data_IF_712289711880
#
_entry.id   IF_712289711880
#
_cell.length_a   1.000
_cell.length_b   1.000
_cell.length_c   1.000
_cell.angle_alpha   90.00
_cell.angle_beta   90.00
_cell.angle_gamma   90.00
#
_symmetry.space_group_name_H-M   'P 1'
#
loop_
_entity.id
_entity.type
_entity.pdbx_description
1 polymer ?
#
# COMPACT_ATOMS: atom_id res chain seq x y z
N UNK A 1 -6.83 -3.96 -7.87
CA UNK A 1 -7.86 -5.19 -8.22
C UNK A 1 -7.65 -6.10 -7.30
N UNK A 2 -5.74 -6.52 -6.68
CA UNK A 2 -5.29 -7.18 -5.45
C UNK A 2 -5.54 -6.64 -4.08
N UNK A 3 -6.58 -5.76 -4.50
CA UNK A 3 -7.52 -5.43 -2.74
C UNK A 3 -8.49 -5.38 -2.89
N UNK A 4 -9.20 -5.85 -3.87
CA UNK A 4 -10.53 -6.76 -3.48
C UNK A 4 -11.14 -7.95 -3.57
N UNK A 5 -10.08 -8.56 -3.20
CA UNK A 5 -10.12 -10.28 -3.24
C UNK A 5 -9.10 -10.73 -2.17
N UNK A 6 -9.14 -10.00 -0.89
CA UNK A 6 -8.19 -10.41 0.07
C UNK A 6 -9.72 -11.12 1.71
N UNK A 7 -11.14 -11.90 0.15
CA UNK A 7 -11.60 -12.69 1.59
C UNK A 7 -10.97 -14.06 1.48
N UNK A 8 -9.72 -14.24 0.38
CA UNK A 8 -9.24 -15.91 0.12
C UNK A 8 -7.70 -15.54 0.50
N UNK A 9 -7.05 -15.13 1.72
CA UNK A 9 -5.65 -15.69 1.44
C UNK A 9 -5.66 -16.71 2.77
N UNK A 10 -5.25 -17.60 1.50
CA UNK A 10 -4.92 -19.29 2.61
C UNK A 10 -3.70 -19.31 3.97
N UNK A 11 -4.19 -18.79 4.91
CA UNK A 11 -4.23 -18.68 6.08
C UNK A 11 -4.31 -20.30 5.99
N UNK A 12 -3.68 -20.78 7.39
CA UNK A 12 -3.81 -21.45 8.10
C UNK A 12 -5.48 -22.51 8.03
N UNK A 13 -6.13 -22.94 7.60
CA UNK A 13 -7.31 -23.25 7.66
C UNK A 13 -8.04 -23.21 8.89
N UNK A 14 -7.82 -23.74 9.94
CA UNK A 14 -8.13 -23.43 11.50
C UNK A 14 -8.24 -22.77 11.88
N UNK A 15 -7.79 -21.04 11.50
CA UNK A 15 -7.70 -20.10 11.87
C UNK A 15 -8.85 -19.32 11.23
N UNK A 16 -9.45 -19.52 10.04
CA UNK A 16 -9.94 -18.59 9.39
C UNK A 16 -11.13 -19.12 9.38
N UNK A 17 -11.87 -19.66 10.11
CA UNK A 17 -13.10 -20.27 10.78
C UNK A 17 -13.42 -19.90 11.91
N UNK A 18 -12.59 -19.19 12.73
CA UNK A 18 -13.10 -18.59 14.08
C UNK A 18 -13.56 -17.12 13.42
N UNK A 19 -14.59 -16.87 14.64
CA UNK A 19 -15.48 -15.30 14.97
C UNK A 19 -14.57 -14.51 14.89
N UNK A 20 -13.10 -15.17 15.39
CA UNK A 20 -11.75 -14.08 15.55
C UNK A 20 -11.50 -12.68 14.84
N UNK A 21 -11.40 -13.49 13.39
CA UNK A 21 -11.28 -12.51 12.16
C UNK A 21 -11.90 -11.09 12.09
N UNK A 22 -13.40 -11.14 12.03
CA UNK A 22 -13.62 -10.39 12.07
C UNK A 22 -13.58 -9.09 13.38
N UNK A 23 -13.36 -9.73 14.64
CA UNK A 23 -13.18 -8.93 15.66
C UNK A 23 -11.44 -8.48 15.40
N UNK A 24 -10.85 -9.01 14.76
CA UNK A 24 -9.39 -8.63 14.73
C UNK A 24 -9.03 -7.43 13.91
N UNK A 25 -9.58 -7.88 12.68
CA UNK A 25 -9.49 -6.56 11.75
C UNK A 25 -10.32 -5.39 11.57
N UNK A 26 -11.43 -5.40 12.81
CA UNK A 26 -12.52 -4.36 13.41
C UNK A 26 -12.06 -2.72 12.20
N UNK A 27 -12.23 -2.39 11.57
CA UNK A 27 -12.64 -0.97 10.57
C UNK A 27 -11.66 -0.85 9.71
N UNK A 28 -10.84 -2.11 10.37
CA UNK A 28 -9.56 -1.79 8.43
C UNK A 28 -10.33 -2.68 6.92
N UNK A 29 -10.17 -1.88 5.76
CA UNK A 29 -10.55 -2.53 5.02
C UNK A 29 -9.97 -3.80 4.27
N UNK A 30 -9.55 -4.41 4.80
CA UNK A 30 -8.57 -5.92 4.77
C UNK A 30 -7.56 -6.13 5.97
N UNK A 31 -7.37 -7.46 5.82
CA UNK A 31 -6.10 -8.07 6.77
C UNK A 31 -4.47 -7.17 5.87
N UNK A 32 -4.23 -6.74 4.78
CA UNK A 32 -3.40 -6.37 4.25
C UNK A 32 -2.96 -4.69 5.18
N UNK A 33 -4.19 -4.09 5.03
CA UNK A 33 -3.70 -2.62 5.75
C UNK A 33 -3.75 -2.62 6.80
N UNK A 34 -4.25 -3.47 7.69
CA UNK A 34 -4.26 -3.85 9.18
C UNK A 34 -3.00 -4.35 9.41
N UNK A 35 -2.38 -5.07 9.27
CA UNK A 35 -1.08 -5.64 9.13
C UNK A 35 0.07 -4.73 8.89
N UNK A 36 0.17 -3.79 7.81
CA UNK A 36 0.91 -2.75 7.83
C UNK A 36 0.92 -1.78 8.85
N UNK A 37 -0.82 -1.09 9.28
CA UNK A 37 -0.74 -0.18 10.44
C UNK A 37 -0.01 -0.70 11.58
N UNK A 38 -0.14 -2.10 11.64
CA UNK A 38 0.53 -2.63 12.84
C UNK A 38 1.76 -2.88 13.06
N UNK A 39 2.90 -2.81 11.73
CA UNK A 39 4.01 -2.93 11.53
C UNK A 39 4.60 -1.65 11.92
N UNK A 40 3.56 -0.35 11.26
CA UNK A 40 4.06 1.05 11.96
C UNK A 40 4.07 1.04 12.64
N UNK A 41 2.92 0.69 13.45
CA UNK A 41 2.73 1.26 15.21
C UNK A 41 4.11 0.44 16.02
N UNK A 42 4.49 -0.84 15.30
CA UNK A 42 5.30 -1.86 16.42
C UNK A 42 6.75 -0.79 15.84
N UNK A 43 7.00 -0.24 14.68
CA UNK A 43 8.03 0.43 14.05
C UNK A 43 8.18 1.79 14.99
N UNK A 44 7.26 2.34 15.28
CA UNK A 44 6.82 3.28 15.99
C UNK A 44 7.70 3.28 17.63
N UNK A 45 7.02 2.13 18.11
CA UNK A 45 7.57 1.64 19.66
C UNK A 45 8.95 1.12 19.74
N UNK A 46 8.98 0.73 19.04
CA UNK A 46 10.39 -0.53 19.61
C UNK A 46 12.18 -0.12 17.85
N UNK A 47 11.29 1.06 17.23
CA UNK A 47 12.60 1.36 16.14
C UNK A 47 13.40 2.56 16.99
N UNK A 48 13.22 3.01 18.20
CA UNK A 48 14.26 4.14 18.42
C UNK A 48 15.90 4.08 18.42
N UNK A 49 16.29 3.49 18.27
CA UNK A 49 17.53 3.36 18.03
C UNK A 49 17.97 2.78 16.68
N UNK A 50 17.15 2.73 15.80
CA UNK A 50 17.57 2.36 13.92
C UNK A 50 17.30 3.71 13.32
N UNK A 51 17.66 4.23 12.24
CA UNK A 51 17.42 5.32 11.34
C UNK A 51 16.35 4.50 10.07
N UNK A 52 14.96 4.75 10.89
CA UNK A 52 13.56 4.35 10.61
C UNK A 52 13.05 5.67 9.66
N UNK A 53 12.88 5.25 8.49
CA UNK A 53 11.55 5.80 7.25
C UNK A 53 10.87 5.05 6.92
N UNK A 54 9.36 5.52 7.03
CA UNK A 54 7.81 4.66 6.05
C UNK A 54 7.67 5.44 5.54
N UNK A 55 7.41 4.94 4.18
CA UNK A 55 7.80 5.26 2.40
C UNK A 55 5.79 5.06 2.56
N UNK A 56 4.88 5.41 1.89
CA UNK A 56 3.42 5.10 2.03
C UNK A 56 2.81 5.20 0.52
N UNK A 57 3.60 4.55 -0.58
CA UNK A 57 2.81 4.84 -1.54
C UNK A 57 1.44 4.54 -2.02
N UNK A 58 1.06 4.93 -3.14
CA UNK A 58 -0.32 4.92 -3.23
C UNK A 58 -0.33 3.75 -4.29
N UNK A 59 -1.24 3.50 -5.20
CA UNK A 59 -2.14 2.40 -5.71
C UNK A 59 -0.57 2.30 -6.88
N UNK A 60 0.71 1.14 -6.49
CA UNK A 60 1.69 1.48 -7.78
C UNK A 60 1.30 0.85 -9.34
N UNK A 61 1.43 1.81 -10.07
CA UNK A 61 1.47 1.37 -11.58
C UNK A 61 2.65 1.34 -12.15
N UNK A 62 2.22 0.95 -13.98
CA UNK A 62 3.33 0.86 -14.68
C UNK A 62 4.48 2.20 -14.65
N UNK A 63 5.79 2.04 -15.02
CA UNK A 63 6.58 3.09 -14.80
C UNK A 63 6.13 4.52 -16.07
N UNK A 64 6.14 5.45 -15.70
CA UNK A 64 6.22 6.65 -16.57
C UNK A 64 7.65 7.34 -17.68
N UNK A 65 8.93 6.70 -16.50
CA UNK A 65 9.90 6.79 -17.29
C UNK A 65 10.87 5.46 -17.97
N UNK A 66 11.11 4.96 -16.32
CA UNK A 66 12.02 4.19 -16.35
C UNK A 66 11.34 3.17 -15.54
N UNK A 67 12.73 2.14 -15.92
CA UNK A 67 13.71 1.36 -16.91
C UNK A 67 13.23 1.55 -18.24
N UNK A 68 12.11 1.66 -18.56
CA UNK A 68 11.41 1.56 -19.78
C UNK A 68 9.99 2.15 -20.10
N UNK A 69 9.64 2.82 -20.66
CA UNK A 69 8.14 3.42 -20.76
C UNK A 69 7.00 2.16 -20.82
N UNK A 70 6.13 2.37 -19.61
CA UNK A 70 4.53 1.71 -19.69
C UNK A 70 5.97 0.04 -19.17
N UNK A 71 6.50 -0.27 -18.36
CA UNK A 71 6.98 -1.17 -18.05
C UNK A 71 6.60 -1.92 -16.56
N UNK A 72 6.46 -3.50 -16.45
CA UNK A 72 5.61 -3.71 -14.97
C UNK A 72 6.23 -4.98 -14.95
N UNK A 73 6.42 -4.97 -13.56
CA UNK A 73 6.84 -6.81 -13.49
C UNK A 73 5.84 -7.33 -13.51
N UNK A 74 4.62 -7.56 -13.31
CA UNK A 74 3.47 -7.81 -13.43
C UNK A 74 1.95 -7.68 -13.60
N UNK A 75 1.60 -8.44 -14.36
CA UNK A 75 -0.24 -7.85 -14.09
C UNK A 75 -1.32 -8.16 -13.01
N UNK A 76 -0.85 -7.89 -11.91
CA UNK A 76 -1.81 -8.18 -10.74
C UNK A 76 -2.19 -6.88 -10.47
N UNK A 77 -3.62 -6.99 -9.74
CA UNK A 77 -4.32 -5.44 -9.28
C UNK A 77 -4.57 -4.68 -10.34
N UNK A 78 -4.31 -3.38 -10.73
CA UNK A 78 -4.76 -2.43 -11.21
C UNK A 78 -3.78 -1.94 -12.77
N UNK A 79 -2.58 -2.50 -12.79
CA UNK A 79 -1.72 -2.88 -13.86
C UNK A 79 -2.53 -3.76 -15.04
N UNK A 80 -2.99 -5.55 -14.34
CA UNK A 80 -3.76 -5.84 -15.05
C UNK A 80 -5.27 -5.41 -15.99
N UNK A 81 -5.61 -4.73 -14.84
CA UNK A 81 -7.37 -3.99 -14.90
C UNK A 81 -6.67 -2.87 -16.30
N UNK A 82 -5.67 -2.27 -16.17
CA UNK A 82 -5.43 -1.24 -16.97
C UNK A 82 -5.23 -1.42 -18.12
N UNK A 83 -4.70 -3.00 -18.28
CA UNK A 83 -3.81 -3.67 -19.35
C UNK A 83 -4.84 -4.11 -20.62
N UNK A 84 -5.95 -4.69 -19.43
CA UNK A 84 -7.24 -5.25 -19.97
C UNK A 84 -8.27 -4.28 -20.79
N UNK A 85 -8.65 -3.34 -20.03
CA UNK A 85 -8.91 -2.31 -20.67
C UNK A 85 -8.44 -1.35 -21.42
N UNK A 86 -7.20 -0.95 -21.99
CA UNK A 86 -6.84 -0.96 -22.71
C UNK A 86 -6.91 -1.45 -23.84
N UNK A 87 -6.45 -3.06 -23.78
CA UNK A 87 -6.71 -4.03 -25.12
C UNK A 87 -8.13 -4.48 -25.06
N UNK A 88 -9.23 -3.40 -24.84
CA UNK A 88 -10.43 -3.99 -25.13
C UNK A 88 -11.06 -5.40 -24.65
N UNK A 89 -10.67 -5.85 -24.14
CA UNK A 89 -11.31 -7.51 -23.13
C UNK A 89 -11.70 -7.08 -22.01
N UNK A 90 -11.48 -6.01 -21.16
CA UNK A 90 -12.50 -5.71 -19.98
C UNK A 90 -12.89 -4.68 -20.53
N UNK A 91 -14.54 -5.43 -20.42
CA UNK A 91 -15.32 -4.31 -21.00
C UNK A 91 -16.27 -3.67 -19.87
N UNK A 92 -16.50 -3.98 -18.83
CA UNK A 92 -17.24 -3.70 -17.52
C UNK A 92 -16.72 -4.04 -16.33
N UNK A 93 -16.69 -2.81 -15.38
CA UNK A 93 -15.74 -3.16 -14.12
C UNK A 93 -17.05 -2.40 -12.97
N UNK A 94 -17.14 -3.11 -11.85
CA UNK A 94 -17.84 -2.86 -11.05
C UNK A 94 -17.06 -1.51 -9.58
N UNK A 95 -17.26 -0.36 -10.12
CA UNK A 95 -17.06 0.63 -9.26
C UNK A 95 -17.69 1.64 -8.78
N UNK A 96 -17.33 2.14 -7.35
CA UNK A 96 -18.15 2.71 -7.08
C UNK A 96 -17.85 4.40 -7.59
N UNK A 97 -18.79 5.34 -8.12
CA UNK A 97 -17.89 6.36 -8.83
C UNK A 97 -17.69 7.52 -7.81
N UNK A 98 -17.83 7.64 -6.77
CA UNK A 98 -17.83 8.70 -5.07
C UNK A 98 -16.03 8.59 -4.95
N UNK A 99 -15.58 7.35 -5.40
CA UNK A 99 -14.36 6.68 -4.61
C UNK A 99 -12.80 6.66 -5.50
N UNK A 100 -11.82 7.88 -5.16
CA UNK A 100 -10.64 8.16 -5.56
C UNK A 100 -9.49 7.02 -5.83
N UNK A 101 -9.45 7.12 -7.07
CA UNK A 101 -8.36 5.34 -7.43
C UNK A 101 -7.17 6.51 -7.50
N UNK A 102 -6.37 6.68 -6.39
CA UNK A 102 -4.82 7.33 -7.02
C UNK A 102 -3.92 6.41 -7.20
N UNK A 103 -3.33 6.75 -8.18
CA UNK A 103 -2.14 5.81 -9.20
C UNK A 103 -1.16 6.82 -9.42
N UNK A 104 -0.02 5.75 -8.65
CA UNK A 104 1.22 6.10 -8.57
C UNK A 104 2.37 5.66 -9.97
N UNK A 105 2.97 6.07 -10.71
CA UNK A 105 3.99 5.45 -11.37
C UNK A 105 4.91 4.53 -10.31
N UNK A 106 5.57 3.41 -10.59
CA UNK A 106 6.41 2.54 -9.97
C UNK A 106 7.74 3.05 -10.19
N UNK A 107 8.38 3.78 -10.97
CA UNK A 107 9.70 4.77 -11.20
C UNK A 107 9.41 5.66 -9.74
N UNK A 108 8.52 6.87 -9.74
CA UNK A 108 8.47 7.51 -9.24
C UNK A 108 8.40 7.05 -7.47
N UNK A 109 8.26 6.02 -7.24
CA UNK A 109 7.80 5.15 -5.92
C UNK A 109 9.06 4.80 -5.51
N UNK A 110 9.78 4.21 -6.39
CA UNK A 110 11.34 3.62 -6.33
C UNK A 110 12.36 5.05 -6.12
N UNK A 111 12.11 5.84 -7.12
CA UNK A 111 13.00 6.95 -6.50
C UNK A 111 13.18 7.16 -5.29
N UNK A 112 12.09 7.42 -4.97
CA UNK A 112 11.39 8.04 -3.63
C UNK A 112 11.84 7.35 -2.69
N UNK A 113 11.63 5.90 -2.69
CA UNK A 113 12.24 5.17 -1.46
C UNK A 113 13.62 5.25 -1.44
N UNK A 114 14.45 5.21 -2.78
CA UNK A 114 15.75 5.40 -2.57
C UNK A 114 16.37 6.33 -2.16
N UNK A 115 15.62 7.76 -1.93
CA UNK A 115 15.84 8.92 -1.95
C UNK A 115 16.07 9.00 -0.65
N UNK A 116 14.99 8.47 -0.05
CA UNK A 116 14.11 8.72 1.68
C UNK A 116 15.16 7.83 2.35
N UNK A 117 15.47 6.41 1.67
CA UNK A 117 16.38 5.91 2.48
C UNK A 117 17.71 6.18 2.89
N UNK A 118 18.44 7.08 1.67
CA UNK A 118 19.76 7.73 1.43
C UNK A 118 19.99 9.28 2.52
N UNK A 119 18.50 9.93 2.78
CA UNK A 119 18.52 10.81 3.74
C UNK A 119 18.48 10.74 4.70
N UNK A 120 17.50 9.22 5.35
CA UNK A 120 17.45 8.67 6.66
C UNK A 120 18.67 8.42 7.36
N UNK A 121 19.39 7.41 6.34
CA UNK A 121 20.87 6.98 6.79
C UNK A 121 22.28 8.54 7.21
N UNK A 122 22.07 9.29 6.04
CA UNK A 122 22.76 10.63 6.46
C UNK A 122 22.08 11.48 7.60
N UNK A 123 21.51 11.74 7.81
CA UNK A 123 20.39 11.98 8.77
C UNK A 123 20.06 11.41 10.18
N UNK A 124 20.86 10.52 10.80
CA UNK A 124 20.75 9.68 11.75
C UNK A 124 20.67 10.41 12.81
N UNK A 125 21.40 11.69 13.12
CA UNK A 125 21.50 12.19 14.24
C UNK A 125 20.21 12.81 14.75
N UNK A 126 19.27 13.07 13.95
CA UNK A 126 17.46 13.83 14.00
C UNK A 126 17.20 12.33 14.62
N UNK A 127 15.98 12.23 15.60
CA UNK A 127 15.13 11.57 16.06
C UNK A 127 13.90 11.70 15.61
N UNK A 128 13.81 11.73 14.11
CA UNK A 128 12.22 11.79 13.74
C UNK A 128 11.77 10.96 12.67
N UNK A 129 10.74 10.06 12.95
CA UNK A 129 10.62 9.25 12.16
C UNK A 129 9.44 9.98 11.41
N UNK A 130 10.12 10.10 9.97
CA UNK A 130 9.62 10.36 8.88
C UNK A 130 8.61 9.84 7.68
N UNK A 131 7.12 9.89 7.92
CA UNK A 131 6.55 9.28 7.12
C UNK A 131 6.06 10.02 5.88
N UNK A 132 6.53 9.75 4.53
CA UNK A 132 6.49 10.36 3.42
C UNK A 132 5.07 9.70 2.47
N UNK A 133 4.20 10.27 2.29
CA UNK A 133 2.79 9.77 1.93
C UNK A 133 3.04 10.17 0.17
N UNK A 134 3.17 9.90 -0.61
CA UNK A 134 3.11 9.68 -2.63
C UNK A 134 1.34 9.35 -2.54
N UNK A 135 0.31 11.04 -2.32
CA UNK A 135 -0.82 11.18 -1.68
C UNK A 135 -1.46 9.51 -1.04
N UNK A 136 -2.69 9.73 -0.41
CA UNK A 136 -3.30 8.77 0.77
C UNK A 136 -4.37 9.33 1.33
N UNK A 137 -5.15 9.69 0.34
CA UNK A 137 -6.54 9.84 0.82
C UNK A 137 -7.26 9.28 1.29
N UNK A 138 -7.07 7.74 1.01
CA UNK A 138 -7.92 6.80 1.70
C UNK A 138 -7.61 6.20 3.03
N UNK A 139 -6.54 6.39 3.37
CA UNK A 139 -6.40 5.99 4.69
C UNK A 139 -6.26 6.82 6.05
N UNK A 140 -6.16 8.78 5.42
CA UNK A 140 -6.26 9.85 6.61
C UNK A 140 -7.91 9.52 7.17
N UNK A 141 -8.37 9.09 6.55
CA UNK A 141 -10.32 8.80 6.85
C UNK A 141 -10.65 7.97 7.63
N UNK A 142 -9.79 6.55 7.71
CA UNK A 142 -9.83 5.22 8.78
C UNK A 142 -8.86 5.45 9.89
N UNK A 143 -7.70 6.67 9.89
CA UNK A 143 -7.03 7.27 11.54
C UNK A 143 -7.56 7.59 11.95
N UNK A 144 -8.48 8.31 12.15
CA UNK A 144 -9.32 9.93 13.19
C UNK A 144 -10.04 8.92 14.35
N UNK A 145 -10.29 7.28 13.86
CA UNK A 145 -11.36 6.71 14.80
C UNK A 145 -10.67 5.48 15.45
N UNK A 146 -8.86 4.95 15.38
CA UNK A 146 -8.34 3.74 16.02
C UNK A 146 -6.93 4.23 16.10
N UNK A 147 -6.31 5.58 16.62
CA UNK A 147 -5.27 5.29 16.70
C UNK A 147 -5.41 6.42 18.79
#
# INVERSE_FOLDING_TARGET
>A
MQLLFDKNVNFCPRLLKTEMTPLIIKGWPNTYTFTKALAEKMLLQLGDKLPIVIVRPSIVTASWREPILGWVDNLNGPTGLLAGAGKGVLRTLLCHKDLIADLVPVDICINLLISAAWYTAINSFRKQLFVVGIHLILLDNYKCNYI
#
